data_IF_527922555301
#
_entry.id   IF_527922555301
#
_cell.length_a   1.000
_cell.length_b   1.000
_cell.length_c   1.000
_cell.angle_alpha   90.00
_cell.angle_beta   90.00
_cell.angle_gamma   90.00
#
_symmetry.space_group_name_H-M   'P 1'
#
loop_
_entity.id
_entity.type
_entity.pdbx_description
1 polymer ?
#
# COMPACT_ATOMS: atom_id res chain seq x y z
N UNK A 1 -18.40 25.12 -41.70
CA UNK A 1 -18.21 23.79 -40.37
C UNK A 1 -17.09 24.10 -39.48
N UNK A 2 -17.66 23.83 -38.39
CA UNK A 2 -16.80 23.93 -37.05
C UNK A 2 -15.85 23.17 -37.21
N UNK A 3 -14.92 22.59 -36.42
CA UNK A 3 -14.26 21.61 -36.71
C UNK A 3 -13.89 21.45 -35.50
N UNK A 4 -15.13 20.02 -35.36
CA UNK A 4 -14.48 19.88 -33.83
C UNK A 4 -13.15 18.85 -33.38
N UNK A 5 -12.46 20.33 -33.04
CA UNK A 5 -10.90 19.21 -32.12
C UNK A 5 -11.65 18.94 -31.21
N UNK A 6 -11.10 17.61 -31.29
CA UNK A 6 -11.41 16.34 -30.07
C UNK A 6 -9.98 16.58 -29.25
N UNK A 7 -10.26 17.83 -28.07
CA UNK A 7 -9.03 18.30 -27.20
C UNK A 7 -9.51 17.29 -26.03
N UNK A 8 -8.77 16.25 -25.22
CA UNK A 8 -8.63 16.35 -24.17
C UNK A 8 -8.35 16.59 -23.02
N UNK A 9 -9.00 16.99 -21.67
CA UNK A 9 -8.53 17.88 -20.61
C UNK A 9 -8.12 16.63 -19.59
N UNK A 10 -6.99 17.20 -18.78
CA UNK A 10 -6.53 16.13 -17.49
C UNK A 10 -7.52 16.47 -16.65
N UNK A 11 -7.93 14.94 -16.35
CA UNK A 11 -9.20 14.89 -14.83
C UNK A 11 -8.66 15.16 -13.98
N UNK A 12 -7.42 15.50 -13.51
CA UNK A 12 -7.02 16.12 -11.93
C UNK A 12 -7.91 17.09 -11.56
N UNK A 13 -8.55 17.24 -10.70
CA UNK A 13 -9.63 18.24 -10.08
C UNK A 13 -8.64 19.56 -10.08
N UNK A 14 -9.08 20.85 -10.48
CA UNK A 14 -8.71 22.33 -10.82
C UNK A 14 -7.28 21.90 -11.60
N UNK A 15 -7.18 20.57 -12.88
CA UNK A 15 -6.58 21.09 -13.96
C UNK A 15 -6.67 21.56 -15.07
N UNK A 16 -6.36 22.72 -15.57
CA UNK A 16 -6.97 23.28 -17.00
C UNK A 16 -6.56 22.51 -17.99
N UNK A 17 -5.46 21.60 -17.77
CA UNK A 17 -4.05 21.54 -18.91
C UNK A 17 -5.09 20.65 -20.20
N UNK A 18 -5.19 21.00 -21.45
CA UNK A 18 -5.43 20.49 -22.32
C UNK A 18 -5.01 20.07 -23.54
N UNK A 19 -5.27 18.60 -24.43
CA UNK A 19 -4.36 18.38 -25.31
C UNK A 19 -5.18 17.75 -26.42
N UNK A 20 -4.45 18.39 -27.74
CA UNK A 20 -5.10 16.95 -28.68
C UNK A 20 -4.99 15.92 -28.74
N UNK A 21 -6.01 14.80 -28.98
CA UNK A 21 -5.83 13.56 -28.83
C UNK A 21 -4.66 12.81 -29.07
N UNK A 22 -4.00 13.12 -30.27
CA UNK A 22 -3.39 12.49 -31.01
C UNK A 22 -1.95 13.18 -30.43
N UNK A 23 -1.56 14.25 -30.03
CA UNK A 23 -0.20 14.64 -29.64
C UNK A 23 -0.39 14.41 -28.31
N UNK A 24 -1.21 14.00 -27.18
CA UNK A 24 -1.62 13.43 -26.29
C UNK A 24 -1.01 12.18 -26.24
N UNK A 25 -1.30 11.20 -27.44
CA UNK A 25 -0.89 10.28 -27.12
C UNK A 25 0.80 9.97 -27.59
N UNK A 26 1.16 10.72 -28.31
CA UNK A 26 2.56 10.78 -29.26
C UNK A 26 3.36 11.16 -27.85
N UNK A 27 3.40 12.60 -27.12
CA UNK A 27 3.82 12.69 -26.02
C UNK A 27 3.73 11.37 -24.49
N UNK A 28 3.18 10.67 -24.73
CA UNK A 28 2.93 9.78 -23.57
C UNK A 28 2.26 10.12 -22.70
N UNK A 29 0.95 10.99 -22.62
CA UNK A 29 0.04 11.06 -21.78
C UNK A 29 -0.58 10.32 -21.31
N UNK A 30 -0.57 10.10 -19.66
CA UNK A 30 -1.52 8.60 -19.45
C UNK A 30 -2.56 9.01 -19.61
N UNK A 31 -3.34 7.76 -20.71
CA UNK A 31 -4.94 7.53 -20.62
C UNK A 31 -5.23 6.30 -20.18
N UNK A 32 -6.35 6.09 -19.53
CA UNK A 32 -6.69 4.70 -18.83
C UNK A 32 -7.87 4.65 -19.25
N UNK A 33 -9.04 3.87 -19.45
CA UNK A 33 -10.30 3.82 -18.84
C UNK A 33 -10.85 3.77 -17.48
N UNK A 34 -11.85 4.15 -17.58
CA UNK A 34 -11.95 5.12 -16.06
C UNK A 34 -13.42 4.61 -15.97
N UNK A 35 -14.04 5.25 -14.50
CA UNK A 35 -15.13 4.50 -14.57
C UNK A 35 -16.50 5.91 -14.59
N UNK A 36 -17.95 5.42 -14.27
CA UNK A 36 -18.39 6.23 -14.97
C UNK A 36 -18.59 7.55 -13.79
N UNK A 37 -18.57 9.29 -14.52
CA UNK A 37 -19.02 9.48 -16.00
C UNK A 37 -18.08 9.88 -16.65
N UNK A 38 -16.55 9.34 -16.16
CA UNK A 38 -15.56 9.74 -16.93
C UNK A 38 -14.86 8.45 -18.03
N UNK A 39 -15.28 8.29 -19.55
CA UNK A 39 -14.90 6.81 -20.01
C UNK A 39 -13.69 6.97 -20.29
N UNK A 40 -12.63 8.00 -19.91
CA UNK A 40 -11.35 7.76 -20.14
C UNK A 40 -10.59 8.99 -19.15
N UNK A 41 -9.84 8.17 -18.30
CA UNK A 41 -8.70 9.11 -16.99
C UNK A 41 -7.58 9.85 -18.12
N UNK A 42 -7.17 11.05 -18.36
CA UNK A 42 -6.32 11.47 -18.51
C UNK A 42 -5.27 12.46 -17.58
N UNK A 43 -4.50 12.35 -17.72
CA UNK A 43 -3.19 12.69 -16.62
C UNK A 43 -2.29 13.36 -17.51
N UNK A 44 -2.17 14.98 -17.64
CA UNK A 44 -0.91 15.79 -17.90
C UNK A 44 0.29 15.05 -17.23
N UNK A 45 1.94 15.72 -18.02
CA UNK A 45 2.70 15.18 -17.00
C UNK A 45 3.26 16.05 -15.66
N UNK A 46 2.42 17.19 -15.46
CA UNK A 46 2.48 17.67 -13.74
C UNK A 46 1.97 16.67 -13.08
N UNK A 47 0.98 16.12 -13.64
CA UNK A 47 -0.35 14.68 -12.81
C UNK A 47 0.65 13.56 -12.63
N UNK A 48 1.53 13.68 -13.89
CA UNK A 48 1.82 12.21 -14.23
C UNK A 48 2.56 11.46 -12.65
N UNK A 49 3.26 12.56 -12.00
CA UNK A 49 4.38 12.58 -10.86
C UNK A 49 2.98 12.28 -9.51
N UNK A 50 1.95 12.27 -9.55
CA UNK A 50 1.20 12.01 -8.79
C UNK A 50 0.42 10.82 -9.13
N UNK A 51 0.30 10.06 -10.32
CA UNK A 51 -0.16 9.43 -10.23
C UNK A 51 0.60 8.17 -9.54
N UNK A 52 -0.20 7.68 -8.68
CA UNK A 52 0.00 6.80 -8.08
C UNK A 52 0.44 6.05 -8.70
N UNK A 53 1.35 5.48 -9.36
CA UNK A 53 1.60 3.99 -10.32
C UNK A 53 1.66 2.74 -8.98
N UNK A 54 0.55 2.16 -9.60
CA UNK A 54 -0.11 1.57 -8.15
C UNK A 54 1.03 -0.04 -7.98
N UNK A 55 1.33 -0.25 -6.56
CA UNK A 55 2.65 -1.22 -6.34
C UNK A 55 1.48 -2.77 -6.59
N UNK A 56 2.13 -2.77 -8.09
CA UNK A 56 1.80 -3.94 -8.97
C UNK A 56 2.70 -5.31 -8.78
N UNK A 57 2.03 -6.43 -8.95
CA UNK A 57 2.84 -7.53 -9.00
C UNK A 57 4.05 -7.58 -10.14
N UNK A 58 5.38 -8.04 -9.69
CA UNK A 58 6.62 -7.71 -10.36
C UNK A 58 6.99 -6.73 -10.20
N UNK A 59 6.25 -5.45 -9.52
CA UNK A 59 6.98 -4.38 -9.57
C UNK A 59 8.28 -4.15 -8.23
N UNK A 60 9.90 -4.01 -8.95
CA UNK A 60 10.99 -3.38 -8.02
C UNK A 60 10.17 -2.38 -7.31
N UNK A 61 11.15 -2.56 -5.96
CA UNK A 61 10.94 -1.30 -4.57
C UNK A 61 11.46 -1.71 -3.77
N UNK A 62 11.97 -0.59 -2.95
CA UNK A 62 12.29 -0.68 -1.65
C UNK A 62 11.29 -1.45 -0.51
N UNK A 63 11.30 -1.99 0.08
CA UNK A 63 10.60 -2.61 1.29
C UNK A 63 11.60 -2.42 2.86
N UNK A 64 10.63 -2.15 3.67
CA UNK A 64 11.24 -1.98 5.36
C UNK A 64 11.67 -3.96 5.55
N UNK A 65 12.55 -3.99 6.56
CA UNK A 65 12.00 -5.96 6.87
C UNK A 65 12.80 -5.49 8.34
N UNK A 66 12.25 -6.86 9.51
CA UNK A 66 12.19 -7.00 10.86
C UNK A 66 13.13 -6.10 11.15
N UNK A 67 14.70 -6.19 10.50
CA UNK A 67 15.60 -5.43 11.26
C UNK A 67 15.69 -4.30 11.30
N UNK A 68 14.63 -3.33 10.46
CA UNK A 68 13.83 -1.75 10.31
C UNK A 68 14.88 -1.54 9.13
N UNK A 69 15.96 -1.70 8.84
CA UNK A 69 16.53 -1.30 7.32
C UNK A 69 15.88 -1.35 6.24
N UNK A 70 16.47 -0.76 5.25
CA UNK A 70 15.11 -0.97 3.91
C UNK A 70 15.86 -1.63 2.92
N UNK A 71 15.64 -2.40 2.22
CA UNK A 71 16.39 -3.60 1.23
C UNK A 71 15.54 -3.02 -0.37
N UNK A 72 15.67 -3.61 -1.20
CA UNK A 72 15.55 -3.52 -2.44
C UNK A 72 14.86 -5.17 -2.26
N UNK A 73 13.20 -5.11 -2.70
CA UNK A 73 12.55 -6.46 -3.01
C UNK A 73 11.26 -6.13 -3.99
N UNK A 74 10.95 -7.55 -4.41
CA UNK A 74 10.11 -7.39 -5.71
C UNK A 74 8.33 -7.68 -4.82
N UNK A 75 7.05 -7.16 -5.90
CA UNK A 75 5.89 -7.17 -5.42
C UNK A 75 5.50 -8.51 -5.42
N UNK A 76 5.68 -9.74 -5.23
CA UNK A 76 4.68 -10.74 -5.34
C UNK A 76 3.29 -11.83 -5.13
N UNK A 77 2.50 -10.71 -4.32
CA UNK A 77 1.58 -11.07 -4.12
C UNK A 77 0.56 -10.08 -3.53
N UNK A 78 -0.40 -10.04 -3.49
CA UNK A 78 -1.06 -8.62 -2.92
C UNK A 78 -2.47 -9.25 -2.04
N UNK A 79 -2.80 -8.66 -0.94
CA UNK A 79 -3.28 -9.43 -0.32
C UNK A 79 -4.26 -8.52 0.88
N UNK A 80 -5.93 -8.65 1.26
CA UNK A 80 -6.49 -7.66 1.98
C UNK A 80 -5.97 -8.38 3.49
N UNK A 81 -6.39 -7.53 4.69
CA UNK A 81 -6.26 -7.33 5.98
C UNK A 81 -7.37 -7.14 6.45
N UNK A 82 -7.78 -7.30 7.26
CA UNK A 82 -9.47 -7.02 7.97
C UNK A 82 -9.11 -6.76 9.00
N UNK A 83 -9.49 -5.56 9.61
CA UNK A 83 -9.36 -5.41 11.28
C UNK A 83 -10.98 -4.77 11.53
N UNK A 84 -11.33 -4.95 13.26
CA UNK A 84 -12.40 -4.52 13.43
C UNK A 84 -12.24 -3.12 14.44
N UNK A 85 -13.12 -1.96 14.39
CA UNK A 85 -12.89 -1.33 15.27
C UNK A 85 -13.95 -1.12 16.67
N UNK A 86 -13.73 -1.59 17.44
CA UNK A 86 -14.92 -1.87 19.21
C UNK A 86 -14.43 -0.96 19.86
N UNK A 87 -15.36 -0.13 20.66
CA UNK A 87 -15.58 -0.22 22.03
C UNK A 87 -16.04 -0.58 23.07
N UNK A 88 -15.21 -1.34 23.90
CA UNK A 88 -15.36 -2.41 25.05
C UNK A 88 -16.24 -1.85 26.50
N UNK A 89 -17.22 -2.36 26.70
CA UNK A 89 -17.75 -1.90 27.83
C UNK A 89 -17.11 -1.16 29.00
N UNK A 90 -16.20 -1.52 29.34
CA UNK A 90 -14.87 -1.50 30.37
C UNK A 90 -14.54 0.10 29.85
N UNK A 91 -14.58 0.96 28.84
CA UNK A 91 -14.50 1.92 28.30
C UNK A 91 -13.11 2.28 27.16
N UNK A 92 -12.39 0.83 27.32
CA UNK A 92 -11.55 0.76 25.94
C UNK A 92 -11.68 0.31 24.86
N UNK A 93 -10.98 0.96 24.19
CA UNK A 93 -10.64 1.18 22.40
C UNK A 93 -9.83 0.43 21.78
N UNK A 94 -10.28 -0.29 20.31
CA UNK A 94 -9.32 -1.35 19.82
C UNK A 94 -9.68 -0.97 18.20
N UNK A 95 -8.55 -1.13 17.52
CA UNK A 95 -9.05 -0.62 15.94
C UNK A 95 -8.43 -1.81 15.01
N UNK A 96 -8.18 -2.96 16.07
CA UNK A 96 -7.37 -3.97 15.33
C UNK A 96 -7.70 -5.37 15.80
N UNK A 97 -9.03 -5.99 15.95
CA UNK A 97 -9.44 -6.64 16.45
C UNK A 97 -9.73 -7.30 15.22
N UNK A 98 -9.34 -8.69 15.06
CA UNK A 98 -9.28 -9.83 14.25
C UNK A 98 -11.15 -10.23 13.70
N UNK A 99 -11.63 -10.05 12.77
CA UNK A 99 -12.85 -10.87 12.58
C UNK A 99 -13.31 -12.13 13.24
N UNK A 100 -11.91 -13.16 13.03
CA UNK A 100 -12.10 -14.68 13.47
C UNK A 100 -11.60 -14.53 15.44
N UNK A 101 -11.73 -13.48 15.79
CA UNK A 101 -12.06 -13.23 17.78
C UNK A 101 -13.16 -12.43 17.47
N UNK A 102 -14.42 -12.38 17.07
CA UNK A 102 -15.44 -12.06 17.34
C UNK A 102 -15.99 -13.63 17.58
N UNK A 103 -16.91 -13.66 18.67
CA UNK A 103 -16.89 -14.99 19.21
C UNK A 103 -18.61 -15.39 19.34
N UNK A 104 -19.40 -13.85 19.09
CA UNK A 104 -20.58 -13.40 19.18
C UNK A 104 -21.30 -13.69 17.89
N UNK A 105 -20.06 -13.81 16.76
CA UNK A 105 -20.79 -13.86 15.14
C UNK A 105 -19.83 -14.69 14.10
N UNK A 106 -20.01 -15.49 13.29
CA UNK A 106 -19.78 -15.86 12.37
C UNK A 106 -18.72 -14.41 11.35
N UNK A 107 -17.95 -13.89 11.87
CA UNK A 107 -17.80 -12.70 10.81
C UNK A 107 -17.02 -13.16 9.39
N UNK A 108 -16.58 -14.12 9.65
CA UNK A 108 -15.27 -14.86 8.36
C UNK A 108 -16.27 -15.47 6.98
N UNK A 109 -17.36 -15.82 7.34
CA UNK A 109 -18.42 -16.25 6.71
C UNK A 109 -19.78 -15.31 6.25
N UNK A 110 -20.09 -14.52 7.38
CA UNK A 110 -21.64 -13.22 7.18
C UNK A 110 -21.17 -11.99 7.14
N UNK A 111 -19.77 -11.56 6.95
CA UNK A 111 -19.27 -10.19 7.39
C UNK A 111 -19.60 -9.94 8.25
N UNK A 112 -19.41 -8.00 8.70
CA UNK A 112 -18.61 -7.77 10.18
C UNK A 112 -20.23 -7.00 10.44
N UNK A 113 -20.51 -7.00 11.88
CA UNK A 113 -21.98 -6.66 12.31
C UNK A 113 -22.26 -5.32 11.88
N UNK A 114 -23.65 -4.84 12.56
CA UNK A 114 -24.07 -3.28 12.16
C UNK A 114 -23.36 -2.14 13.05
N UNK A 115 -22.70 -1.27 13.17
CA UNK A 115 -21.96 -0.37 13.66
C UNK A 115 -22.96 0.03 14.93
N UNK A 116 -22.40 -0.24 16.07
CA UNK A 116 -23.38 0.18 17.07
C UNK A 116 -23.70 -1.24 18.04
N UNK A 117 -23.44 -2.48 17.11
CA UNK A 117 -24.17 -4.06 17.64
C UNK A 117 -23.87 -4.57 18.77
N UNK A 118 -23.82 -4.91 19.96
CA UNK A 118 -23.43 -5.59 20.87
C UNK A 118 -22.35 -6.73 20.35
N UNK A 119 -21.23 -6.89 20.61
CA UNK A 119 -20.09 -8.28 20.70
C UNK A 119 -19.74 -8.59 21.19
N UNK A 120 -19.47 -10.05 21.04
CA UNK A 120 -18.75 -10.55 22.34
C UNK A 120 -16.98 -11.08 21.71
N UNK A 121 -16.11 -10.40 21.93
CA UNK A 121 -14.97 -10.51 21.67
C UNK A 121 -13.41 -11.59 22.54
N UNK A 122 -13.31 -12.69 21.84
CA UNK A 122 -12.03 -13.20 22.58
C UNK A 122 -10.60 -12.80 22.50
N UNK A 123 -10.13 -12.87 23.86
CA UNK A 123 -8.64 -12.72 23.78
C UNK A 123 -7.70 -13.84 23.56
N UNK A 124 -6.50 -13.31 23.70
CA UNK A 124 -5.61 -14.22 23.53
C UNK A 124 -5.65 -15.20 24.95
N UNK A 125 -5.68 -14.54 25.83
CA UNK A 125 -5.93 -15.21 27.32
C UNK A 125 -7.35 -16.33 28.03
N UNK A 126 -7.75 -16.61 26.22
CA UNK A 126 -9.29 -17.44 26.61
C UNK A 126 -10.35 -16.56 27.35
N UNK A 127 -10.35 -15.32 27.37
CA UNK A 127 -11.18 -14.05 28.21
C UNK A 127 -11.96 -13.64 27.26
N UNK A 128 -13.66 -13.77 27.52
CA UNK A 128 -14.67 -12.79 26.27
C UNK A 128 -15.06 -11.65 27.02
N UNK A 129 -15.12 -10.67 26.38
CA UNK A 129 -15.02 -9.27 26.54
C UNK A 129 -16.34 -8.71 26.01
N UNK A 130 -17.24 -8.06 26.68
CA UNK A 130 -18.04 -7.27 25.51
C UNK A 130 -17.32 -5.73 24.97
N UNK A 131 -18.06 -5.55 23.87
CA UNK A 131 -17.75 -4.78 22.89
C UNK A 131 -19.18 -3.98 22.12
N UNK A 132 -19.11 -3.00 21.73
CA UNK A 132 -19.42 -2.69 20.53
C UNK A 132 -19.25 -2.05 19.21
N UNK A 133 -19.35 -3.17 18.06
CA UNK A 133 -18.75 -2.92 16.95
C UNK A 133 -18.76 -1.46 16.20
N UNK A 134 -17.52 -0.50 15.88
CA UNK A 134 -17.61 0.65 15.35
C UNK A 134 -18.00 0.76 13.56
N UNK A 135 -16.81 -0.38 13.28
CA UNK A 135 -16.25 -0.13 11.63
C UNK A 135 -15.57 -1.59 11.25
N UNK A 136 -15.33 -1.40 10.05
CA UNK A 136 -14.37 -2.01 9.27
C UNK A 136 -13.03 -1.48 9.19
N UNK A 137 -11.81 -2.34 8.86
CA UNK A 137 -10.72 -1.48 8.61
C UNK A 137 -9.89 -2.47 7.72
N UNK A 138 -10.63 -2.24 6.37
CA UNK A 138 -9.68 -3.05 4.94
C UNK A 138 -8.45 -2.81 4.85
N UNK A 139 -7.40 -3.01 5.21
CA UNK A 139 -5.83 -2.75 4.58
C UNK A 139 -5.44 -3.55 3.71
N UNK A 140 -4.49 -3.30 2.53
CA UNK A 140 -4.41 -3.61 1.80
C UNK A 140 -2.76 -4.30 1.69
N UNK A 141 -2.11 -5.47 1.72
CA UNK A 141 -1.04 -5.81 2.31
C UNK A 141 0.05 -6.08 1.20
N UNK A 142 0.95 -6.24 1.05
CA UNK A 142 1.74 -6.41 -0.22
C UNK A 142 3.09 -7.36 0.61
N UNK A 143 2.80 -8.75 -0.15
CA UNK A 143 4.06 -9.91 -0.22
C UNK A 143 5.05 -9.34 -0.84
N UNK A 144 6.24 -9.32 -0.55
CA UNK A 144 7.54 -9.00 -1.16
C UNK A 144 8.25 -10.14 -1.08
N UNK A 145 9.48 -10.31 -2.29
CA UNK A 145 10.79 -11.02 -1.63
C UNK A 145 11.37 -10.95 -2.21
N UNK A 146 12.64 -10.94 -0.99
CA UNK A 146 13.68 -10.05 -1.23
C UNK A 146 15.36 -11.10 -2.11
N UNK A 147 16.29 -9.79 -2.26
CA UNK A 147 17.65 -11.13 -2.92
C UNK A 147 17.92 -12.18 -2.03
N UNK A 148 17.59 -12.50 -0.92
CA UNK A 148 17.51 -13.56 -0.26
C UNK A 148 16.41 -14.61 -0.06
N UNK A 149 15.68 -14.35 -0.89
CA UNK A 149 14.38 -15.35 -0.94
C UNK A 149 13.59 -15.32 0.11
N UNK A 150 13.90 -14.56 1.21
CA UNK A 150 12.86 -14.22 2.29
C UNK A 150 11.71 -13.61 1.67
N UNK A 151 10.87 -13.18 2.51
CA UNK A 151 9.41 -13.04 2.03
C UNK A 151 8.90 -11.91 3.31
N UNK A 152 7.98 -11.06 3.32
CA UNK A 152 7.63 -10.30 4.30
C UNK A 152 6.20 -9.97 3.57
N UNK A 153 4.99 -9.92 4.64
CA UNK A 153 3.88 -8.96 4.20
C UNK A 153 4.25 -7.54 5.00
N UNK A 154 4.05 -6.86 3.75
CA UNK A 154 4.21 -5.09 4.21
C UNK A 154 3.28 -4.17 4.07
N UNK A 155 3.07 -2.74 4.65
CA UNK A 155 1.73 -2.30 4.47
C UNK A 155 2.30 -1.15 3.37
N UNK A 156 1.99 -0.71 3.09
CA UNK A 156 2.10 0.98 1.55
C UNK A 156 2.66 1.64 2.14
N UNK A 157 2.89 2.24 3.49
CA UNK A 157 3.51 2.60 4.50
C UNK A 157 4.77 2.23 4.43
N UNK A 158 5.31 1.09 4.35
CA UNK A 158 6.44 0.82 4.25
C UNK A 158 7.49 0.09 3.27
N UNK A 159 6.37 0.37 2.11
CA UNK A 159 7.12 0.10 0.78
C UNK A 159 7.64 1.55 -0.06
N UNK A 160 8.83 1.52 -1.21
CA UNK A 160 8.55 3.12 -1.40
C UNK A 160 9.15 2.52 -3.02
N UNK A 161 9.01 3.38 -4.14
CA UNK A 161 9.34 2.87 -5.58
C UNK A 161 10.89 3.65 -5.95
N UNK A 162 11.19 2.55 -7.02
CA UNK A 162 12.51 3.26 -7.07
C UNK A 162 12.82 4.55 -7.58
N UNK A 163 11.92 4.78 -8.43
CA UNK A 163 11.56 6.42 -9.47
C UNK A 163 11.40 7.04 -8.71
N UNK A 164 10.89 7.64 -7.06
CA UNK A 164 10.65 8.37 -6.51
C UNK A 164 11.56 9.06 -5.58
N UNK A 165 11.50 10.15 -5.55
CA UNK A 165 12.50 10.48 -3.86
C UNK A 165 12.11 10.02 -2.52
N UNK A 166 12.95 9.55 -1.96
CA UNK A 166 13.46 8.48 -0.92
C UNK A 166 13.31 9.38 0.62
N UNK A 167 12.60 9.44 1.62
CA UNK A 167 12.90 10.06 2.65
C UNK A 167 14.02 10.05 3.04
N UNK A 168 14.46 11.12 4.03
CA UNK A 168 15.34 11.25 4.32
C UNK A 168 15.95 9.76 5.53
N UNK A 169 15.31 9.73 5.96
CA UNK A 169 14.82 8.37 6.90
C UNK A 169 14.99 6.74 6.60
N UNK A 170 14.85 6.79 5.34
CA UNK A 170 14.53 5.61 4.39
C UNK A 170 16.06 5.49 3.74
N UNK A 171 16.72 6.71 2.98
CA UNK A 171 18.32 6.62 2.48
C UNK A 171 19.28 6.20 3.35
N UNK A 172 19.28 6.64 4.37
CA UNK A 172 19.88 6.21 5.44
C UNK A 172 20.16 5.05 6.01
N UNK A 173 18.92 4.21 5.72
CA UNK A 173 19.28 3.14 6.33
C UNK A 173 18.64 2.17 4.95
N UNK A 174 18.86 2.40 4.00
CA UNK A 174 18.95 1.84 3.02
C UNK A 174 20.41 0.92 2.75
N UNK A 175 20.24 -0.10 2.35
CA UNK A 175 21.10 -1.14 2.45
C UNK A 175 21.45 -0.74 0.88
N UNK A 176 22.75 -0.64 0.68
CA UNK A 176 23.55 -0.53 -0.92
C UNK A 176 24.03 -1.68 -0.94
N UNK A 177 24.39 -2.38 -2.06
CA UNK A 177 25.58 -3.57 -2.70
C UNK A 177 26.82 -3.12 -1.85
N UNK A 178 27.55 -2.14 -2.00
CA UNK A 178 28.54 -1.44 -1.59
C UNK A 178 28.53 -1.75 -0.03
N UNK A 179 27.45 -1.60 0.80
CA UNK A 179 27.92 -1.57 2.15
C UNK A 179 27.95 -3.52 2.63
N UNK A 180 26.72 -4.18 1.88
CA UNK A 180 27.45 -5.65 2.26
C UNK A 180 28.74 -6.30 2.14
N UNK A 181 29.35 -5.96 0.75
CA UNK A 181 30.37 -6.03 0.78
C UNK A 181 31.38 -5.22 2.01
N UNK A 182 31.68 -4.13 2.30
CA UNK A 182 32.14 -3.97 3.49
C UNK A 182 31.90 -4.72 4.71
N UNK A 183 30.47 -5.76 4.89
CA UNK A 183 30.43 -6.00 6.40
C UNK A 183 30.66 -7.88 6.00
N UNK A 184 30.96 -7.61 4.70
CA UNK A 184 31.31 -9.48 4.48
C UNK A 184 33.17 -9.91 4.04
N UNK A 185 33.63 -8.17 4.46
CA UNK A 185 34.80 -8.78 4.63
C UNK A 185 35.40 -9.27 5.88
N UNK A 186 35.98 -10.52 6.06
CA UNK A 186 36.83 -10.64 6.84
C UNK A 186 38.11 -9.42 7.60
N UNK A 187 37.54 -8.79 9.01
CA UNK A 187 38.44 -8.58 9.53
C UNK A 187 39.43 -9.65 9.66
N UNK A 188 40.61 -8.74 9.54
CA UNK A 188 42.06 -9.40 9.58
C UNK A 188 42.29 -10.69 8.24
N UNK A 189 43.04 -10.36 7.55
CA UNK A 189 44.52 -10.85 7.23
C UNK A 189 45.59 -9.81 7.73
N UNK A 190 45.58 -10.44 8.97
CA UNK A 190 47.54 -10.06 9.03
C UNK A 190 48.51 -11.16 8.76
N UNK A 191 48.84 -10.44 7.45
CA UNK A 191 50.09 -11.39 6.96
C UNK A 191 51.71 -10.82 6.69
N UNK A 192 52.35 -11.04 7.87
CA UNK A 192 53.81 -11.03 8.39
C UNK A 192 54.47 -9.79 6.82
#
# INVERSE_FOLDING_TARGET
GKRVSSDCLCTHENCATSFHVTCAQIAGVVMKPADWPYVVSVTCHKHKKGIQMGLDLGLKVIGRKSDSWYYHCTIIGIATQTFYEVNFEEGSYCDNVHPENIVSHDCLRNGPPDAGETIVVGTPDDENLNASFVKEHVHKLYQVEFQDQSQLMLKQSEIFQLNHELPKRVRARLVSILLKLYFLLPSNSTFI
#
